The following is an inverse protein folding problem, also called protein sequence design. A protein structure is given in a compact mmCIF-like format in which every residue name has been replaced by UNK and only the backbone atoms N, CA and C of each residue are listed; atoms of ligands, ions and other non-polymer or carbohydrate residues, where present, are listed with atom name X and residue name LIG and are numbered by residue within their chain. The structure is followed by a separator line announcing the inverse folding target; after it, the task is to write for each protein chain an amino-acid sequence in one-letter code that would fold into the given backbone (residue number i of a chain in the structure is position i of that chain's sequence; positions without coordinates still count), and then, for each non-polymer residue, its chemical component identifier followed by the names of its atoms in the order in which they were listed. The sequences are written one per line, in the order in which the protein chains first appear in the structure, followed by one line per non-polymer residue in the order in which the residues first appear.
data_IF_378762208147
#
_entry.id   IF_378762208147
#
_cell.length_a   1.000
_cell.length_b   1.000
_cell.length_c   1.000
_cell.angle_alpha   90.00
_cell.angle_beta   90.00
_cell.angle_gamma   90.00
#
_symmetry.space_group_name_H-M   'P 1'
#
loop_
_entity.id
_entity.type
_entity.pdbx_description
1 polymer ?
#
# COMPACT_ATOMS: atom_id res chain seq x y z
N UNK A 1 -16.45 21.36 18.73
CA UNK A 1 -16.85 20.69 17.37
C UNK A 1 -16.38 19.69 16.65
N UNK A 2 -16.26 18.23 16.30
CA UNK A 2 -15.13 17.74 15.80
C UNK A 2 -15.64 16.47 14.92
N UNK A 3 -15.29 16.38 13.98
CA UNK A 3 -15.71 15.54 12.53
C UNK A 3 -15.44 13.86 13.10
N UNK A 4 -16.23 13.10 13.51
CA UNK A 4 -16.10 11.57 12.83
C UNK A 4 -16.67 11.34 11.76
N UNK A 5 -15.44 10.15 11.08
CA UNK A 5 -15.72 9.57 9.89
C UNK A 5 -16.49 8.03 10.54
N UNK A 6 -17.71 7.57 9.90
CA UNK A 6 -18.30 6.47 9.89
C UNK A 6 -18.25 5.53 8.35
N UNK A 7 -17.80 4.37 8.61
CA UNK A 7 -17.28 3.74 7.65
C UNK A 7 -18.57 2.28 7.69
N UNK A 8 -18.96 1.81 6.25
CA UNK A 8 -19.37 0.47 6.28
C UNK A 8 -18.88 -0.81 6.30
N UNK A 9 -19.10 -1.59 7.24
CA UNK A 9 -18.38 -2.92 7.44
C UNK A 9 -18.10 -3.92 5.77
N UNK A 10 -19.20 -3.77 5.24
CA UNK A 10 -19.32 -4.58 4.24
C UNK A 10 -18.51 -3.98 3.05
N UNK A 11 -18.28 -2.72 2.58
CA UNK A 11 -17.38 -1.86 1.65
C UNK A 11 -16.33 -1.46 2.39
N UNK A 12 -16.02 -0.82 3.59
CA UNK A 12 -14.61 -0.36 4.00
C UNK A 12 -14.82 0.94 3.95
N UNK A 13 -15.78 1.63 3.30
CA UNK A 13 -16.49 2.92 2.99
C UNK A 13 -16.49 4.07 3.95
N UNK A 14 -16.35 5.19 3.93
CA UNK A 14 -16.69 6.15 4.82
C UNK A 14 -18.07 6.55 3.97
N UNK A 15 -19.25 6.25 4.98
CA UNK A 15 -20.49 6.66 4.23
C UNK A 15 -21.15 7.99 5.21
N UNK A 16 -20.70 8.23 6.04
CA UNK A 16 -20.97 9.57 7.07
C UNK A 16 -19.85 10.48 7.31
N UNK A 17 -20.07 11.56 7.41
CA UNK A 17 -19.16 12.67 8.06
C UNK A 17 -20.06 13.55 9.01
N UNK A 18 -20.37 13.08 10.62
CA UNK A 18 -21.32 14.09 11.06
C UNK A 18 -20.27 14.66 12.01
N UNK A 19 -20.90 16.00 12.17
CA UNK A 19 -20.22 16.62 13.33
C UNK A 19 -20.83 16.46 14.74
N UNK A 20 -19.85 16.72 15.71
CA UNK A 20 -20.14 16.23 17.15
C UNK A 20 -19.95 17.03 18.07
N UNK A 21 -20.42 17.20 19.30
CA UNK A 21 -19.88 17.97 20.36
C UNK A 21 -18.59 17.62 20.88
N UNK A 22 -18.89 16.21 21.42
CA UNK A 22 -17.83 15.62 22.29
C UNK A 22 -17.34 13.88 21.89
N UNK A 23 -16.16 13.71 21.78
CA UNK A 23 -16.27 11.95 21.19
C UNK A 23 -17.32 10.91 22.37
N UNK A 24 -16.99 10.94 23.75
CA UNK A 24 -17.90 10.43 24.83
C UNK A 24 -19.68 10.79 24.22
N UNK A 25 -20.00 11.77 24.11
CA UNK A 25 -21.35 12.08 23.64
C UNK A 25 -22.19 10.78 21.98
N UNK A 26 -20.69 11.04 21.12
CA UNK A 26 -20.85 10.23 20.36
C UNK A 26 -20.85 8.53 20.75
N UNK A 27 -19.79 8.05 21.35
CA UNK A 27 -19.86 7.13 22.08
C UNK A 27 -21.21 6.33 22.68
N UNK A 28 -21.61 7.48 23.51
CA UNK A 28 -22.51 6.93 24.66
C UNK A 28 -23.91 6.89 24.16
N UNK A 29 -24.40 7.84 23.02
CA UNK A 29 -25.37 8.03 21.88
C UNK A 29 -25.73 8.56 20.57
N UNK A 30 -24.72 7.93 19.49
CA UNK A 30 -24.42 7.92 18.29
C UNK A 30 -25.15 8.64 17.58
N UNK A 31 -26.63 7.78 17.78
CA UNK A 31 -27.97 7.97 16.50
C UNK A 31 -28.73 9.37 17.06
N UNK A 32 -28.08 9.97 18.08
CA UNK A 32 -28.38 11.28 18.09
C UNK A 32 -27.45 12.39 16.58
N UNK A 33 -26.44 12.20 16.04
CA UNK A 33 -25.76 12.66 15.53
C UNK A 33 -25.99 11.93 14.20
N UNK A 34 -25.86 10.70 13.88
CA UNK A 34 -26.27 9.81 12.97
C UNK A 34 -27.29 9.09 12.97
N UNK A 35 -28.67 9.35 13.01
CA UNK A 35 -29.97 8.40 13.41
C UNK A 35 -29.48 7.12 13.04
N UNK A 36 -29.51 6.89 11.47
CA UNK A 36 -29.06 5.29 11.05
C UNK A 36 -27.97 4.33 11.46
N UNK A 37 -27.49 4.93 12.61
CA UNK A 37 -26.14 4.19 13.56
C UNK A 37 -26.78 2.83 13.47
N UNK A 38 -25.90 1.99 13.02
CA UNK A 38 -26.29 0.55 13.57
C UNK A 38 -24.57 -0.19 13.92
N UNK A 39 -24.61 -0.27 14.95
CA UNK A 39 -23.19 -0.96 15.51
C UNK A 39 -22.56 -2.51 14.89
N UNK A 40 -23.20 -2.89 14.66
CA UNK A 40 -23.02 -4.30 13.80
C UNK A 40 -22.50 -3.90 12.81
N UNK A 41 -22.81 -2.99 12.16
CA UNK A 41 -22.60 -2.57 10.18
C UNK A 41 -21.62 -1.79 10.45
N UNK A 42 -21.30 -0.44 10.86
CA UNK A 42 -20.59 -0.02 11.14
C UNK A 42 -19.84 0.12 12.16
N UNK A 43 -18.82 0.89 11.67
CA UNK A 43 -17.43 1.80 12.66
C UNK A 43 -17.53 3.03 12.51
N UNK A 44 -16.26 3.70 13.26
CA UNK A 44 -16.18 5.05 13.41
C UNK A 44 -14.41 5.25 13.62
N UNK A 45 -13.69 6.20 12.98
CA UNK A 45 -12.69 7.31 13.11
C UNK A 45 -13.04 8.58 13.73
N UNK A 46 -12.07 8.80 14.79
CA UNK A 46 -11.67 10.07 14.92
C UNK A 46 -11.00 10.89 13.21
N UNK A 47 -10.49 10.13 12.70
CA UNK A 47 -9.54 11.07 11.50
C UNK A 47 -10.10 9.89 10.20
N UNK A 48 -9.98 10.41 9.11
CA UNK A 48 -10.13 10.01 7.63
C UNK A 48 -8.96 8.55 7.21
N UNK A 49 -9.32 7.90 7.65
CA UNK A 49 -8.79 6.45 7.02
C UNK A 49 -8.57 6.16 5.44
N UNK A 50 -7.09 5.96 5.66
CA UNK A 50 -6.74 5.45 4.11
C UNK A 50 -7.15 3.75 4.14
N UNK A 51 -7.39 3.93 2.82
CA UNK A 51 -7.69 1.69 2.86
C UNK A 51 -7.79 1.08 4.21
N UNK A 52 -8.94 1.90 4.78
CA UNK A 52 -9.52 1.25 5.92
C UNK A 52 -9.74 -0.83 6.09
N UNK A 53 -9.61 -1.27 6.87
CA UNK A 53 -9.48 -2.46 7.89
C UNK A 53 -10.14 -2.75 8.85
N UNK A 54 -11.10 -3.49 9.27
CA UNK A 54 -10.83 -4.17 10.69
C UNK A 54 -10.03 -5.31 11.17
N UNK A 55 -9.56 -4.94 12.37
CA UNK A 55 -8.22 -5.94 12.45
C UNK A 55 -9.06 -7.06 13.26
N UNK A 56 -8.82 -8.52 12.80
CA UNK A 56 -9.17 -9.73 13.26
C UNK A 56 -8.87 -9.96 14.30
N UNK A 57 -8.13 -9.51 15.59
CA UNK A 57 -8.14 -10.03 16.30
C UNK A 57 -8.92 -8.74 17.94
N UNK A 58 -8.99 -7.61 16.76
CA UNK A 58 -9.85 -6.63 18.52
C UNK A 58 -10.67 -6.18 17.99
N UNK A 59 -11.36 -6.14 16.73
CA UNK A 59 -12.38 -5.63 15.73
C UNK A 59 -12.44 -4.16 15.84
N UNK A 60 -11.27 -3.82 15.69
CA UNK A 60 -11.14 -2.05 15.75
C UNK A 60 -11.04 -1.46 14.13
N UNK A 61 -11.22 -0.77 13.79
CA UNK A 61 -11.13 -0.32 12.41
C UNK A 61 -9.65 0.88 12.85
N UNK A 62 -8.86 0.22 11.86
CA UNK A 62 -7.27 0.90 11.52
C UNK A 62 -7.67 0.58 9.95
N UNK A 63 -6.16 1.23 9.40
CA UNK A 63 -5.51 1.32 7.81
C UNK A 63 -5.01 0.04 7.95
N UNK A 64 -4.96 -0.64 6.75
CA UNK A 64 -4.13 -1.62 6.36
C UNK A 64 -3.19 -1.32 6.51
N UNK A 65 -2.00 -2.68 6.62
CA UNK A 65 -0.69 -2.68 6.58
C UNK A 65 -0.35 -2.49 5.10
N UNK A 66 0.98 -2.44 4.98
CA UNK A 66 1.47 -2.55 3.52
C UNK A 66 1.35 -4.07 3.18
N UNK A 67 1.04 -4.96 3.53
CA UNK A 67 1.07 -6.41 3.24
C UNK A 67 -0.36 -6.28 3.07
N UNK A 68 -1.36 -6.15 4.06
CA UNK A 68 -2.49 -6.01 3.64
C UNK A 68 -2.72 -5.50 1.85
N UNK A 69 -2.37 -4.20 1.63
CA UNK A 69 -2.60 -3.49 0.67
C UNK A 69 -2.30 -4.56 -0.46
N UNK A 70 -0.75 -5.07 -0.50
CA UNK A 70 -0.58 -5.59 -1.26
C UNK A 70 -1.44 -7.13 -1.50
N UNK A 71 -1.47 -8.03 -0.76
CA UNK A 71 -2.52 -9.07 -0.87
C UNK A 71 -4.03 -8.34 -1.45
N UNK A 72 -4.33 -7.20 -1.25
CA UNK A 72 -5.32 -6.54 -1.83
C UNK A 72 -5.86 -6.48 -2.65
N UNK A 73 -4.68 -6.25 -3.70
CA UNK A 73 -4.24 -5.60 -4.77
C UNK A 73 -4.05 -3.98 -5.01
N UNK A 74 -4.01 -2.93 -3.96
CA UNK A 74 -4.46 -1.54 -3.51
C UNK A 74 -2.86 -1.11 -3.84
N UNK A 75 -1.73 -2.28 -3.56
CA UNK A 75 -0.43 -1.72 -3.78
C UNK A 75 0.32 -2.94 -4.85
N UNK A 76 0.76 -2.37 -6.19
CA UNK A 76 2.07 -3.66 -6.27
C UNK A 76 3.51 -2.91 -5.78
N UNK A 77 4.17 -4.35 -6.01
CA UNK A 77 5.55 -4.41 -5.25
C UNK A 77 6.06 -3.78 -6.50
N UNK A 78 7.27 -3.19 -6.11
CA UNK A 78 7.98 -2.43 -7.12
C UNK A 78 9.44 -3.83 -7.82
N UNK A 79 9.30 -3.75 -9.00
CA UNK A 79 10.81 -4.60 -8.89
C UNK A 79 11.72 -4.98 -7.93
N UNK A 80 12.25 -6.15 -7.74
CA UNK A 80 12.97 -6.46 -6.98
C UNK A 80 12.47 -6.93 -5.60
N UNK A 81 11.41 -6.38 -5.25
CA UNK A 81 10.43 -6.86 -4.14
C UNK A 81 9.73 -7.74 -4.27
N UNK A 82 9.44 -8.66 -3.07
CA UNK A 82 8.44 -9.86 -3.33
C UNK A 82 7.77 -9.88 -1.53
N UNK A 83 6.72 -9.97 -1.34
CA UNK A 83 5.89 -10.94 -0.58
C UNK A 83 6.01 -12.36 0.17
N UNK A 84 6.89 -12.33 1.16
CA UNK A 84 7.19 -13.48 1.64
C UNK A 84 5.66 -13.95 2.51
N UNK A 85 5.28 -14.59 2.34
CA UNK A 85 3.66 -15.52 2.89
C UNK A 85 3.82 -15.93 4.25
N UNK A 86 5.25 -16.62 4.55
CA UNK A 86 5.47 -17.01 5.62
C UNK A 86 5.79 -16.33 6.52
N UNK A 87 6.68 -15.15 6.17
CA UNK A 87 6.94 -14.45 7.55
C UNK A 87 6.17 -13.09 7.90
N UNK A 88 5.00 -12.84 6.51
CA UNK A 88 4.15 -11.70 6.19
C UNK A 88 5.30 -10.50 5.84
N UNK A 89 6.26 -10.32 5.45
CA UNK A 89 7.21 -9.55 5.31
C UNK A 89 7.65 -9.21 3.54
N UNK A 90 7.64 -7.66 3.29
CA UNK A 90 8.14 -7.75 2.22
C UNK A 90 9.95 -8.05 1.80
N UNK A 91 10.17 -8.32 0.85
CA UNK A 91 11.74 -8.59 0.97
C UNK A 91 11.98 -8.20 -0.19
N UNK A 92 13.30 -7.65 0.12
CA UNK A 92 13.44 -6.31 -0.77
C UNK A 92 14.91 -6.66 -1.55
N UNK A 93 15.09 -7.16 -2.53
CA UNK A 93 16.81 -7.60 -3.68
C UNK A 93 17.10 -6.78 -4.50
N UNK A 94 18.42 -6.21 -4.25
CA UNK A 94 19.11 -5.08 -4.78
C UNK A 94 19.46 -5.52 -6.26
N UNK A 95 18.99 -4.57 -7.25
CA UNK A 95 19.09 -5.05 -8.35
C UNK A 95 20.31 -5.44 -8.69
N UNK A 96 21.23 -6.47 -9.47
CA UNK A 96 22.80 -6.26 -9.05
C UNK A 96 23.87 -5.72 -10.41
N UNK A 97 22.41 -5.17 -11.21
CA UNK A 97 23.46 -4.68 -12.53
C UNK A 97 22.06 -3.91 -13.41
N UNK A 98 22.68 -3.06 -14.45
CA UNK A 98 21.58 -2.23 -14.99
C UNK A 98 20.54 -3.38 -15.83
N UNK A 99 21.30 -4.15 -16.66
CA UNK A 99 20.84 -4.92 -17.67
C UNK A 99 19.89 -6.66 -16.73
N UNK A 100 19.76 -6.32 -15.05
CA UNK A 100 19.14 -7.40 -15.23
C UNK A 100 17.41 -6.65 -15.42
N UNK A 101 16.96 -8.19 -15.48
CA UNK A 101 14.85 -7.84 -15.04
C UNK A 101 14.57 -8.83 -14.39
N UNK A 102 13.84 -8.27 -13.59
CA UNK A 102 13.04 -8.75 -12.48
C UNK A 102 11.92 -9.62 -12.77
N UNK A 103 12.23 -11.38 -12.72
CA UNK A 103 11.25 -12.15 -12.73
C UNK A 103 10.26 -12.38 -11.64
N UNK A 104 9.21 -12.09 -11.61
CA UNK A 104 7.97 -12.08 -10.50
C UNK A 104 7.36 -13.24 -10.17
N UNK A 105 7.63 -14.29 -10.92
CA UNK A 105 7.48 -15.58 -10.61
C UNK A 105 8.07 -16.61 -10.25
N UNK A 106 9.73 -15.98 -10.34
CA UNK A 106 10.71 -17.10 -9.49
C UNK A 106 11.04 -15.97 -8.11
N UNK A 107 10.92 -14.26 -8.21
CA UNK A 107 11.36 -13.58 -7.10
C UNK A 107 13.02 -13.62 -7.37
N UNK A 108 13.83 -13.66 -8.74
CA UNK A 108 15.21 -13.19 -8.95
C UNK A 108 15.53 -12.43 -10.07
N UNK A 109 16.44 -11.86 -9.77
CA UNK A 109 16.82 -10.67 -11.05
C UNK A 109 17.23 -11.80 -11.58
N UNK A 110 17.05 -11.78 -13.08
CA UNK A 110 17.62 -12.44 -15.07
C UNK A 110 18.58 -10.98 -15.40
N UNK A 111 19.31 -11.88 -15.89
CA UNK A 111 20.11 -11.06 -17.12
C UNK A 111 19.48 -11.06 -18.36
N UNK A 112 19.34 -9.80 -18.84
CA UNK A 112 18.33 -9.78 -20.34
C UNK A 112 19.39 -9.32 -21.03
N UNK A 113 20.08 -10.23 -22.02
CA UNK A 113 20.79 -10.49 -22.75
C UNK A 113 21.04 -9.17 -23.62
N UNK A 114 19.84 -8.36 -24.38
CA UNK A 114 19.67 -7.61 -25.31
C UNK A 114 19.86 -6.58 -24.96
N UNK A 115 19.03 -6.04 -23.18
CA UNK A 115 19.82 -4.99 -22.55
C UNK A 115 21.45 -5.02 -22.81
N UNK A 116 21.64 -6.30 -21.95
CA UNK A 116 23.49 -6.21 -21.73
C UNK A 116 24.11 -5.58 -23.00
N UNK A 117 23.88 -6.30 -24.34
CA UNK A 117 24.62 -6.03 -25.42
C UNK A 117 23.84 -4.27 -26.37
N UNK A 118 22.88 -3.64 -25.48
CA UNK A 118 22.55 -1.93 -25.87
C UNK A 118 23.62 -1.50 -24.96
N UNK A 119 24.04 -2.20 -23.67
CA UNK A 119 24.41 -1.49 -22.50
C UNK A 119 26.29 -0.89 -23.15
N UNK A 120 26.34 -2.55 -23.87
CA UNK A 120 27.90 -2.66 -24.51
C UNK A 120 28.24 -1.67 -25.39
N UNK A 121 27.20 -1.66 -26.45
CA UNK A 121 27.44 -0.46 -27.17
C UNK A 121 27.53 1.11 -26.77
N UNK A 122 26.81 1.29 -25.74
CA UNK A 122 26.71 2.56 -25.27
C UNK A 122 27.92 2.98 -24.62
N UNK A 123 28.28 1.76 -23.69
CA UNK A 123 29.78 1.97 -23.31
C UNK A 123 31.02 2.14 -24.31
N UNK A 124 30.83 1.33 -25.40
CA UNK A 124 32.18 1.42 -26.37
C UNK A 124 31.59 2.96 -27.37
N UNK A 125 30.47 3.43 -27.36
CA UNK A 125 30.35 4.64 -27.97
C UNK A 125 30.82 5.85 -27.09
N UNK A 126 30.70 5.71 -26.13
CA UNK A 126 31.28 6.67 -24.83
C UNK A 126 32.48 6.82 -24.71
N UNK A 127 33.08 5.63 -25.05
CA UNK A 127 34.24 5.50 -24.38
C UNK A 127 35.48 5.64 -26.14
N UNK A 128 34.69 5.74 -27.34
CA UNK A 128 35.45 6.71 -28.27
C UNK A 128 35.13 7.83 -28.61
N UNK A 129 33.85 8.29 -27.95
CA UNK A 129 33.94 10.36 -27.77
C UNK A 129 34.89 10.55 -26.84
N UNK A 130 35.26 10.10 -25.40
CA UNK A 130 36.01 10.57 -24.51
C UNK A 130 37.90 10.49 -25.45
N UNK A 131 37.91 9.59 -26.07
CA UNK A 131 38.85 9.14 -26.59
C UNK A 131 39.33 10.49 -27.76
N UNK A 132 38.24 11.29 -28.43
CA UNK A 132 37.96 12.24 -29.76
C UNK A 132 38.45 13.26 -28.87
N UNK A 133 38.14 13.36 -27.84
CA UNK A 133 37.37 14.95 -27.16
C UNK A 133 39.13 15.48 -26.07
N UNK A 134 40.05 14.40 -25.80
CA UNK A 134 41.42 14.15 -24.84
C UNK A 134 42.88 14.52 -26.20
#
# INVERSE_FOLDING_TARGET
MTVVYIYLIATMECIARPTITTIEEFKEKPNLFYPEWNDKTMKWSEVLLNNPTVDSKNNKLREMTEVEKIKSGKTVLSDGSYLDEENETIVTIAKPNEWSVWDKDSHTWKVDNDLLNTKLKELREKALKDLAEA
#
